data_IF_988003111353
#
_entry.id   IF_988003111353
#
_cell.length_a   1.000
_cell.length_b   1.000
_cell.length_c   1.000
_cell.angle_alpha   90.00
_cell.angle_beta   90.00
_cell.angle_gamma   90.00
#
_symmetry.space_group_name_H-M   'P 1'
#
loop_
_entity.id
_entity.type
_entity.pdbx_description
1 polymer ?
#
# COMPACT_ATOMS: atom_id res chain seq x y z
N UNK A 1 50.98 -11.17 -2.63
CA UNK A 1 49.80 -11.69 -3.07
C UNK A 1 48.79 -10.27 -3.46
N UNK A 2 48.18 -9.99 -4.52
CA UNK A 2 47.65 -8.76 -4.83
C UNK A 2 46.30 -9.37 -5.66
N UNK A 3 45.23 -9.28 -4.66
CA UNK A 3 44.09 -9.28 -4.96
C UNK A 3 43.10 -8.19 -5.98
N UNK A 4 43.37 -8.68 -6.91
CA UNK A 4 42.34 -7.88 -7.95
C UNK A 4 41.21 -7.99 -7.93
N UNK A 5 40.44 -6.93 -7.38
CA UNK A 5 39.16 -6.45 -7.05
C UNK A 5 39.00 -5.99 -8.89
N UNK A 6 38.10 -7.26 -9.08
CA UNK A 6 36.70 -7.15 -10.26
C UNK A 6 36.66 -5.87 -10.00
N UNK A 7 36.53 -4.71 -10.75
CA UNK A 7 35.78 -3.45 -10.62
C UNK A 7 34.69 -3.82 -12.02
N UNK A 8 33.72 -4.18 -11.75
CA UNK A 8 32.98 -4.04 -12.78
C UNK A 8 32.88 -2.84 -13.91
N UNK A 9 33.54 -2.80 -14.72
CA UNK A 9 33.19 -1.78 -15.89
C UNK A 9 31.94 -0.78 -15.48
N UNK A 10 31.71 0.43 -14.79
CA UNK A 10 30.99 1.37 -14.77
C UNK A 10 30.31 2.07 -16.02
N UNK A 11 29.17 1.27 -16.74
CA UNK A 11 29.07 1.71 -17.99
C UNK A 11 28.00 2.46 -17.67
N UNK A 12 28.51 3.57 -18.39
CA UNK A 12 27.16 5.27 -17.65
C UNK A 12 25.73 4.85 -18.85
N UNK A 13 25.19 4.53 -17.94
CA UNK A 13 23.56 4.13 -18.44
C UNK A 13 23.12 5.51 -18.86
N UNK A 14 22.52 5.20 -20.37
CA UNK A 14 21.97 6.39 -20.81
C UNK A 14 20.29 7.01 -20.21
N UNK A 15 20.07 7.95 -19.52
CA UNK A 15 18.76 7.77 -18.70
C UNK A 15 17.58 7.53 -19.71
N UNK A 16 17.39 7.48 -20.73
CA UNK A 16 16.46 6.50 -21.35
C UNK A 16 15.91 5.38 -21.72
N UNK A 17 17.40 4.72 -21.58
CA UNK A 17 17.81 3.44 -21.16
C UNK A 17 16.65 3.03 -19.97
N UNK A 18 16.77 3.75 -18.21
CA UNK A 18 16.33 3.31 -17.48
C UNK A 18 14.83 3.52 -17.31
N UNK A 19 14.36 4.62 -17.97
CA UNK A 19 12.88 5.03 -18.48
C UNK A 19 12.46 3.96 -19.06
N UNK A 20 13.05 3.49 -20.34
CA UNK A 20 12.27 2.36 -20.83
C UNK A 20 12.17 1.03 -20.53
N UNK A 21 13.00 0.62 -19.51
CA UNK A 21 13.14 -0.67 -18.76
C UNK A 21 12.42 -0.49 -17.93
N UNK A 22 11.81 0.96 -17.21
CA UNK A 22 10.80 0.70 -15.95
C UNK A 22 9.58 1.26 -16.83
N UNK A 23 9.26 1.65 -17.71
CA UNK A 23 7.89 1.64 -18.36
C UNK A 23 7.27 0.52 -18.64
N UNK A 24 7.88 -0.54 -18.88
CA UNK A 24 7.54 -1.84 -18.90
C UNK A 24 8.08 -2.81 -18.46
N UNK A 25 7.89 -3.30 -17.09
CA UNK A 25 8.75 -4.19 -16.29
C UNK A 25 8.26 -5.69 -16.95
N UNK A 26 9.36 -6.17 -17.22
CA UNK A 26 9.34 -7.48 -18.05
C UNK A 26 10.52 -8.43 -17.30
N UNK A 27 10.46 -9.68 -16.98
CA UNK A 27 11.64 -10.74 -16.37
C UNK A 27 12.93 -9.89 -17.23
N UNK A 28 12.95 -9.40 -18.32
CA UNK A 28 14.04 -9.59 -19.02
C UNK A 28 14.68 -7.81 -18.74
N UNK A 29 13.94 -7.30 -18.73
CA UNK A 29 13.98 -5.73 -18.26
C UNK A 29 14.36 -5.62 -17.07
N UNK A 30 13.74 -6.24 -15.65
CA UNK A 30 14.17 -6.44 -14.11
C UNK A 30 16.01 -7.22 -14.26
N UNK A 31 16.06 -7.69 -15.09
CA UNK A 31 17.47 -8.96 -15.06
C UNK A 31 18.48 -7.59 -15.26
N UNK A 32 17.89 -6.63 -16.75
CA UNK A 32 18.93 -5.93 -17.03
C UNK A 32 19.29 -4.85 -16.33
N UNK A 33 17.99 -4.04 -15.34
CA UNK A 33 18.11 -3.29 -14.22
C UNK A 33 19.07 -3.65 -13.01
N UNK A 34 18.95 -5.19 -12.86
CA UNK A 34 19.81 -5.43 -11.85
C UNK A 34 21.42 -5.86 -12.18
N UNK A 35 21.05 -5.94 -13.69
CA UNK A 35 22.77 -6.45 -13.89
C UNK A 35 23.66 -5.02 -14.56
N UNK A 36 22.61 -4.15 -14.50
CA UNK A 36 23.76 -3.00 -14.67
C UNK A 36 23.11 -1.66 -13.45
N UNK A 37 22.70 -1.99 -12.15
CA UNK A 37 22.95 -1.74 -11.06
C UNK A 37 22.52 -0.24 -11.44
N UNK A 38 20.93 0.17 -12.17
CA UNK A 38 20.65 1.31 -12.32
C UNK A 38 20.03 2.34 -11.31
N UNK A 39 20.36 1.86 -9.97
CA UNK A 39 19.73 2.42 -8.72
C UNK A 39 21.13 2.75 -7.84
N UNK A 40 21.97 2.46 -8.12
CA UNK A 40 23.29 2.88 -7.42
C UNK A 40 24.01 3.63 -8.19
N UNK A 41 23.78 4.61 -8.68
CA UNK A 41 24.25 5.61 -9.54
C UNK A 41 23.55 7.21 -9.27
N UNK A 42 24.48 8.19 -8.61
CA UNK A 42 23.84 9.21 -8.19
C UNK A 42 23.57 10.40 -8.87
N UNK A 43 23.32 10.10 -10.36
CA UNK A 43 23.51 11.27 -11.41
C UNK A 43 22.32 11.33 -12.16
N UNK A 44 21.10 10.83 -11.22
CA UNK A 44 19.65 11.29 -12.30
C UNK A 44 18.51 10.92 -11.49
N UNK A 45 17.43 12.26 -11.35
CA UNK A 45 16.26 12.24 -10.36
C UNK A 45 15.37 10.67 -10.50
N UNK A 46 15.88 9.80 -10.33
CA UNK A 46 15.18 8.91 -9.82
C UNK A 46 13.29 9.15 -9.42
N UNK A 47 13.34 9.54 -8.70
CA UNK A 47 11.96 10.33 -8.31
C UNK A 47 11.11 10.98 -9.37
N UNK A 48 11.56 11.67 -10.24
CA UNK A 48 11.09 12.64 -11.30
C UNK A 48 10.54 11.12 -12.35
N UNK A 49 11.57 10.16 -12.78
CA UNK A 49 11.12 9.34 -13.31
C UNK A 49 9.84 8.27 -13.10
N UNK A 50 9.96 7.70 -11.64
CA UNK A 50 8.65 7.29 -11.02
C UNK A 50 7.45 7.89 -10.98
N UNK A 51 7.46 8.99 -10.42
CA UNK A 51 6.52 10.35 -10.78
C UNK A 51 5.44 9.82 -12.22
N UNK A 52 6.63 10.22 -12.98
CA UNK A 52 5.94 9.85 -14.37
C UNK A 52 5.13 8.36 -14.73
N UNK A 53 5.80 7.58 -14.04
CA UNK A 53 5.64 6.23 -14.22
C UNK A 53 4.44 5.64 -12.88
N UNK A 54 4.19 6.24 -12.35
CA UNK A 54 3.15 5.77 -11.01
C UNK A 54 2.03 5.55 -11.96
N UNK A 55 1.08 6.09 -12.71
CA UNK A 55 -0.20 5.68 -13.06
C UNK A 55 -0.09 4.72 -14.37
N UNK A 56 1.02 4.17 -15.06
CA UNK A 56 1.39 3.11 -15.65
C UNK A 56 1.40 2.12 -14.86
N UNK A 57 2.04 2.18 -13.84
CA UNK A 57 2.87 0.96 -13.49
C UNK A 57 1.51 0.37 -12.35
N UNK A 58 0.35 1.56 -11.74
CA UNK A 58 -1.06 1.55 -10.85
C UNK A 58 -1.65 0.46 -11.88
N UNK A 59 -2.33 1.02 -12.97
CA UNK A 59 -2.68 0.33 -14.42
C UNK A 59 -2.17 -1.54 -14.59
N UNK A 60 -0.95 -1.64 -14.33
CA UNK A 60 -0.03 -2.80 -14.89
C UNK A 60 -0.41 -3.20 -13.53
N UNK A 61 -0.28 -3.46 -12.09
CA UNK A 61 -0.39 -3.62 -11.30
C UNK A 61 -1.91 -4.43 -10.95
N UNK A 62 -3.08 -3.42 -11.57
CA UNK A 62 -4.11 -4.08 -11.58
C UNK A 62 -4.50 -5.24 -12.58
N UNK A 63 -4.14 -5.12 -13.72
CA UNK A 63 -4.00 -5.68 -14.54
C UNK A 63 -2.75 -7.39 -14.19
N UNK A 64 -2.38 -7.39 -13.47
CA UNK A 64 -1.40 -8.68 -12.56
C UNK A 64 -0.14 -8.55 -13.08
N UNK A 65 0.39 -7.91 -13.52
CA UNK A 65 2.09 -8.01 -13.44
C UNK A 65 2.69 -7.73 -11.87
N UNK A 66 3.00 -9.16 -11.67
CA UNK A 66 3.74 -9.75 -10.57
C UNK A 66 5.20 -9.27 -10.55
N UNK A 67 5.48 -8.63 -12.02
CA UNK A 67 7.23 -8.41 -11.74
C UNK A 67 7.67 -6.94 -11.47
N UNK A 68 6.01 -6.17 -11.41
CA UNK A 68 6.19 -5.54 -11.27
C UNK A 68 6.69 -4.95 -9.68
N UNK A 69 6.04 -5.84 -8.56
CA UNK A 69 6.27 -6.18 -7.58
C UNK A 69 7.96 -6.16 -6.97
N UNK A 70 7.86 -7.08 -7.41
CA UNK A 70 9.97 -7.96 -7.36
C UNK A 70 10.76 -6.41 -7.89
N UNK A 71 10.20 -5.27 -9.10
CA UNK A 71 11.17 -4.84 -9.29
C UNK A 71 11.23 -3.52 -8.09
N UNK A 72 9.80 -3.02 -7.67
CA UNK A 72 9.57 -1.94 -6.74
C UNK A 72 10.61 -2.17 -5.75
N UNK A 73 10.73 -4.03 -4.94
CA UNK A 73 10.66 -4.39 -3.90
C UNK A 73 12.33 -3.81 -4.27
N UNK A 74 12.91 -4.37 -5.17
CA UNK A 74 14.42 -4.35 -5.59
C UNK A 74 14.68 -3.00 -5.54
N UNK A 75 13.94 -2.07 -5.71
CA UNK A 75 14.37 -0.40 -5.85
C UNK A 75 14.34 0.09 -4.30
N UNK A 76 13.19 -0.13 -3.65
CA UNK A 76 12.93 0.24 -2.25
C UNK A 76 14.22 -0.46 -1.30
N UNK A 77 14.81 -1.43 -1.75
CA UNK A 77 15.73 -2.01 -1.18
C UNK A 77 17.18 -1.56 -1.22
N UNK A 78 17.35 -0.82 -2.87
CA UNK A 78 18.65 -0.10 -3.47
C UNK A 78 18.79 1.30 -3.49
N UNK A 79 17.31 1.58 -3.22
CA UNK A 79 17.54 3.58 -2.71
C UNK A 79 16.61 3.88 -2.31
N UNK A 80 17.46 3.84 -0.67
CA UNK A 80 16.48 3.72 0.77
C UNK A 80 16.10 5.78 0.37
N UNK A 81 17.12 6.20 0.17
CA UNK A 81 16.83 7.57 0.29
C UNK A 81 15.93 8.15 -0.70
N UNK A 82 15.36 7.77 -2.03
CA UNK A 82 14.28 7.88 -2.67
C UNK A 82 12.82 7.94 -1.75
N UNK A 83 12.52 7.10 -0.72
CA UNK A 83 11.39 6.82 0.00
C UNK A 83 11.68 8.21 0.92
N UNK A 84 12.87 8.34 1.87
CA UNK A 84 12.99 9.35 2.88
C UNK A 84 12.50 10.51 2.31
N UNK A 85 12.64 11.18 1.37
CA UNK A 85 12.57 12.05 0.97
C UNK A 85 10.87 12.79 0.19
N UNK A 86 10.21 11.75 -0.13
CA UNK A 86 8.60 11.95 -0.58
C UNK A 86 8.10 10.41 -0.28
N UNK A 87 7.09 11.32 0.63
CA UNK A 87 6.16 10.46 1.08
C UNK A 87 4.83 10.10 0.07
N UNK A 88 4.75 10.80 -0.96
CA UNK A 88 4.03 10.52 -2.17
C UNK A 88 4.44 9.31 -2.61
N UNK A 89 5.71 9.31 -3.37
CA UNK A 89 6.52 8.55 -3.62
C UNK A 89 6.22 7.28 -3.34
N UNK A 90 6.55 7.07 -1.60
CA UNK A 90 6.52 6.13 -0.54
C UNK A 90 5.10 5.31 -0.62
N UNK A 91 4.27 6.24 -0.32
CA UNK A 91 2.83 5.66 -0.46
C UNK A 91 2.35 5.02 -1.67
N UNK A 92 2.80 5.48 -3.00
CA UNK A 92 2.07 5.07 -4.29
C UNK A 92 2.95 3.82 -4.70
N UNK A 93 3.93 4.22 -4.05
CA UNK A 93 5.17 2.93 -4.00
C UNK A 93 4.00 1.57 -3.64
N UNK A 94 3.99 1.41 -2.17
CA UNK A 94 3.37 0.27 -1.63
C UNK A 94 2.21 0.05 -1.51
N UNK A 95 1.19 0.86 -2.40
CA UNK A 95 0.09 0.45 -2.78
C UNK A 95 0.15 -0.21 -3.90
N UNK A 96 1.12 0.42 -5.21
CA UNK A 96 1.50 -0.39 -6.10
C UNK A 96 1.72 -2.11 -5.75
N UNK A 97 3.09 -2.07 -5.52
CA UNK A 97 3.36 -3.57 -5.09
C UNK A 97 2.88 -4.18 -4.26
N UNK A 98 1.63 -3.96 -3.44
CA UNK A 98 0.46 -4.69 -2.95
C UNK A 98 -0.27 -5.15 -4.12
N UNK A 99 -0.84 -4.23 -4.48
CA UNK A 99 -1.76 -4.88 -5.79
C UNK A 99 -1.12 -5.67 -6.73
N UNK A 100 0.67 -5.68 -7.05
CA UNK A 100 1.36 -6.47 -7.96
C UNK A 100 1.61 -7.57 -7.46
N UNK A 101 1.90 -7.42 -6.21
CA UNK A 101 1.68 -8.80 -5.17
C UNK A 101 0.93 -9.77 -5.38
N UNK A 102 -0.23 -9.01 -5.37
CA UNK A 102 -1.76 -9.80 -5.02
C UNK A 102 -2.31 -10.64 -6.20
N UNK A 103 -2.46 -11.88 -6.16
CA UNK A 103 -2.32 -12.93 -7.89
C UNK A 103 -4.04 -11.80 -8.23
N UNK A 104 -4.25 -12.45 -9.72
CA UNK A 104 -5.22 -11.76 -10.35
C UNK A 104 -4.95 -10.55 -10.70
N UNK A 105 -6.82 -10.19 -11.60
CA UNK A 105 -6.96 -9.10 -11.84
C UNK A 105 -7.93 -8.46 -11.72
N UNK A 106 -8.37 -6.94 -11.86
CA UNK A 106 -9.31 -5.88 -11.98
C UNK A 106 -10.47 -6.85 -12.51
N UNK A 107 -11.79 -6.65 -12.03
CA UNK A 107 -12.83 -6.89 -12.83
C UNK A 107 -13.63 -5.60 -13.45
N UNK A 108 -12.82 -4.85 -12.91
CA UNK A 108 -13.92 -3.56 -13.45
C UNK A 108 -12.76 -2.70 -13.51
N UNK A 109 -12.70 -1.25 -14.86
CA UNK A 109 -11.99 -0.57 -15.03
C UNK A 109 -11.04 0.20 -13.83
N UNK A 110 -9.80 0.32 -13.81
CA UNK A 110 -9.54 0.95 -12.50
C UNK A 110 -9.64 2.72 -12.58
N UNK A 111 -9.69 3.15 -13.64
CA UNK A 111 -9.63 4.56 -13.80
C UNK A 111 -10.84 5.32 -13.87
N UNK A 112 -12.17 4.51 -13.52
CA UNK A 112 -13.70 4.82 -13.52
C UNK A 112 -13.43 4.93 -11.95
N UNK A 113 -13.09 4.32 -11.31
CA UNK A 113 -12.71 4.51 -9.58
C UNK A 113 -11.55 5.87 -9.61
N UNK A 114 -10.78 6.23 -10.31
CA UNK A 114 -10.06 7.14 -9.72
C UNK A 114 -11.08 8.49 -10.53
N UNK A 115 -11.72 8.64 -11.21
CA UNK A 115 -11.96 9.89 -11.62
C UNK A 115 -13.37 10.29 -10.79
N UNK A 116 -13.86 8.60 -10.29
CA UNK A 116 -15.05 9.21 -9.26
C UNK A 116 -14.88 8.67 -7.93
N UNK A 117 -13.62 8.81 -7.64
CA UNK A 117 -13.39 8.40 -5.87
C UNK A 117 -14.27 8.59 -5.13
N UNK A 118 -15.04 9.74 -5.08
CA UNK A 118 -15.73 9.95 -4.23
C UNK A 118 -17.03 9.51 -3.87
N UNK A 119 -17.92 8.56 -5.27
CA UNK A 119 -18.88 7.89 -5.71
C UNK A 119 -18.98 6.55 -4.72
N UNK A 120 -17.41 6.01 -5.01
CA UNK A 120 -17.48 4.97 -4.61
C UNK A 120 -16.39 4.40 -2.79
N UNK A 121 -16.25 5.89 -2.20
CA UNK A 121 -16.11 5.72 -1.16
C UNK A 121 -17.24 5.91 -0.45
N UNK A 122 -18.38 6.34 -0.50
CA UNK A 122 -19.20 6.53 -0.06
C UNK A 122 -20.08 4.85 0.32
N UNK A 123 -19.89 4.93 1.82
CA UNK A 123 -20.32 3.57 2.52
C UNK A 123 -19.21 2.87 2.38
N UNK A 124 -18.12 3.16 1.72
CA UNK A 124 -17.02 2.03 1.76
C UNK A 124 -16.69 1.71 3.22
N UNK A 125 -17.03 2.49 4.25
CA UNK A 125 -16.72 2.51 5.63
C UNK A 125 -17.35 1.01 6.37
N UNK A 126 -18.43 0.64 5.63
CA UNK A 126 -19.13 -0.65 5.85
C UNK A 126 -18.04 -2.37 5.52
N UNK A 127 -17.06 -1.91 4.43
CA UNK A 127 -15.89 -2.78 4.33
C UNK A 127 -15.37 -3.54 5.79
N UNK A 128 -14.89 -2.73 6.27
CA UNK A 128 -14.27 -2.74 7.83
C UNK A 128 -15.04 -4.14 8.54
N UNK A 129 -16.54 -4.41 8.05
CA UNK A 129 -17.57 -5.50 9.06
C UNK A 129 -17.03 -6.37 7.78
N UNK A 130 -16.26 -6.95 6.98
CA UNK A 130 -16.23 -7.99 6.46
C UNK A 130 -15.24 -9.27 7.47
N UNK A 131 -15.33 -9.98 7.23
CA UNK A 131 -14.59 -11.60 8.23
C UNK A 131 -12.99 -11.23 7.28
N UNK A 132 -12.56 -11.18 6.21
CA UNK A 132 -11.45 -10.82 5.53
C UNK A 132 -10.51 -9.19 6.18
N UNK A 133 -11.31 -8.98 7.13
CA UNK A 133 -10.32 -7.82 7.93
C UNK A 133 -10.07 -8.41 9.66
N UNK A 134 -10.58 -10.13 9.53
CA UNK A 134 -10.30 -10.37 11.26
C UNK A 134 -8.47 -10.80 10.76
N UNK A 135 -8.00 -10.78 10.05
CA UNK A 135 -6.37 -11.32 10.30
C UNK A 135 -5.92 -9.83 10.57
N UNK A 136 -6.58 -8.56 10.61
CA UNK A 136 -5.85 -6.88 11.18
C UNK A 136 -6.51 -7.07 12.61
N UNK A 137 -5.65 -7.60 13.32
CA UNK A 137 -5.31 -7.81 14.74
C UNK A 137 -4.80 -6.29 15.95
N UNK A 138 -5.92 -5.58 16.86
CA UNK A 138 -5.89 -4.77 17.66
C UNK A 138 -6.13 -5.75 18.92
N UNK A 139 -4.50 -5.71 19.85
CA UNK A 139 -4.70 -6.03 21.16
C UNK A 139 -5.64 -5.56 22.07
N UNK A 140 -5.98 -5.76 23.32
CA UNK A 140 -7.11 -5.50 23.59
C UNK A 140 -6.60 -4.37 24.98
N UNK A 141 -5.06 -4.49 25.45
CA UNK A 141 -4.19 -3.77 25.77
C UNK A 141 -3.73 -2.25 24.86
N UNK A 142 -3.80 -2.08 23.62
CA UNK A 142 -4.01 -1.20 22.87
C UNK A 142 -5.05 -0.70 22.72
N UNK A 143 -6.18 -1.14 23.01
CA UNK A 143 -7.59 -0.98 22.68
C UNK A 143 -8.18 -0.15 23.51
N UNK A 144 -7.91 -0.82 25.19
CA UNK A 144 -8.11 -0.01 26.63
C UNK A 144 -8.23 1.31 26.21
N UNK A 145 -6.89 1.70 25.90
CA UNK A 145 -6.72 3.62 25.92
C UNK A 145 -8.10 4.57 24.96
N UNK A 146 -8.72 3.65 24.45
CA UNK A 146 -9.79 3.97 23.67
C UNK A 146 -11.15 4.00 24.19
N UNK A 147 -11.21 3.22 24.84
CA UNK A 147 -12.33 2.39 25.80
C UNK A 147 -13.27 3.27 25.88
N UNK A 148 -13.74 4.14 26.64
CA UNK A 148 -14.62 5.67 26.79
C UNK A 148 -14.42 6.18 25.67
N UNK A 149 -13.92 6.76 24.68
CA UNK A 149 -14.20 7.46 23.78
C UNK A 149 -14.51 6.66 22.34
N UNK A 150 -14.67 5.09 22.73
CA UNK A 150 -15.25 4.76 21.88
C UNK A 150 -16.31 4.26 22.06
N UNK A 151 -17.03 3.89 23.49
CA UNK A 151 -18.27 3.89 24.25
C UNK A 151 -19.14 4.99 23.89
N UNK A 152 -18.89 6.04 23.72
CA UNK A 152 -19.58 7.17 23.73
C UNK A 152 -19.71 8.02 22.12
N UNK A 153 -19.14 7.35 21.78
CA UNK A 153 -19.27 7.69 20.18
C UNK A 153 -17.91 9.08 20.09
N UNK A 154 -17.53 9.37 20.72
CA UNK A 154 -17.29 11.20 20.94
C UNK A 154 -14.91 10.54 21.03
N UNK A 155 -14.79 11.00 19.73
CA UNK A 155 -13.30 11.15 19.62
C UNK A 155 -12.41 12.11 19.44
N UNK A 156 -11.89 12.25 20.86
CA UNK A 156 -11.30 13.70 21.00
C UNK A 156 -9.99 13.62 20.00
N UNK A 157 -9.37 15.03 19.68
CA UNK A 157 -7.69 15.29 19.08
C UNK A 157 -6.62 14.15 19.59
N UNK A 158 -6.73 13.94 20.43
CA UNK A 158 -5.49 12.94 20.84
C UNK A 158 -5.77 11.93 21.36
N UNK A 159 -7.54 11.37 21.10
CA UNK A 159 -7.77 9.94 20.68
C UNK A 159 -7.23 10.02 19.33
N UNK A 160 -7.74 10.43 18.62
CA UNK A 160 -7.53 10.26 16.38
C UNK A 160 -5.87 10.21 16.94
N UNK A 161 -5.33 11.60 17.07
CA UNK A 161 -3.51 11.11 17.33
C UNK A 161 -2.98 9.37 17.48
N UNK A 162 -3.50 8.76 18.90
CA UNK A 162 -3.61 7.59 19.20
C UNK A 162 -3.54 6.71 18.24
N UNK A 163 -5.12 6.76 17.90
CA UNK A 163 -5.74 6.02 16.70
C UNK A 163 -4.96 6.11 15.21
N UNK A 164 -4.10 6.96 14.86
CA UNK A 164 -3.31 7.36 14.11
C UNK A 164 -1.94 6.26 13.94
N UNK A 165 -1.61 6.70 15.29
CA UNK A 165 -0.27 5.53 15.75
C UNK A 165 -0.77 4.28 15.97
N UNK A 166 -1.90 3.53 16.05
CA UNK A 166 -2.15 2.22 15.97
C UNK A 166 -1.86 1.86 14.35
N UNK A 167 -2.28 2.66 13.75
CA UNK A 167 -2.06 1.88 12.16
C UNK A 167 -0.42 2.28 12.28
N UNK A 168 0.77 1.08 12.80
CA UNK A 168 2.09 1.29 12.21
C UNK A 168 2.46 0.70 10.79
N UNK A 169 3.38 0.95 10.25
CA UNK A 169 3.51 -0.15 8.81
C UNK A 169 2.93 -1.38 8.47
N UNK A 170 3.32 -1.97 9.36
CA UNK A 170 2.45 -3.90 9.34
C UNK A 170 1.38 -3.77 9.35
N UNK A 171 0.91 -2.79 10.29
CA UNK A 171 -0.95 -2.95 10.06
C UNK A 171 -1.66 -2.74 9.06
N UNK A 172 -0.73 -1.31 8.42
CA UNK A 172 -1.22 -0.53 7.62
C UNK A 172 -1.15 -1.42 6.18
N UNK A 173 -0.03 -2.14 6.07
CA UNK A 173 -0.04 -3.32 5.12
C UNK A 173 -0.50 -4.51 4.50
N UNK A 174 -1.04 -4.68 5.86
CA UNK A 174 -2.00 -5.56 6.09
C UNK A 174 -3.35 -5.35 6.09
N UNK A 175 -4.06 -4.20 5.99
CA UNK A 175 -5.27 -3.64 5.90
C UNK A 175 -4.86 -3.50 4.45
N UNK A 176 -4.60 -3.06 3.50
CA UNK A 176 -3.63 -2.57 2.02
C UNK A 176 -3.73 -4.01 1.27
N UNK A 177 -3.55 -4.93 2.02
CA UNK A 177 -3.11 -6.32 1.23
C UNK A 177 -4.75 -6.83 1.50
N UNK A 178 -5.35 -6.66 2.33
CA UNK A 178 -6.82 -7.82 2.63
C UNK A 178 -7.57 -6.99 1.53
N UNK A 179 -7.35 -5.52 1.40
CA UNK A 179 -8.19 -4.46 0.09
C UNK A 179 -7.74 -4.81 -1.30
N UNK A 180 -6.48 -5.08 -1.31
CA UNK A 180 -6.13 -5.61 -2.46
C UNK A 180 -6.66 -6.92 -2.97
N UNK A 181 -6.46 -8.07 -2.03
CA UNK A 181 -7.44 -8.97 -2.48
C UNK A 181 -9.01 -9.32 -2.59
N UNK A 182 -9.28 -8.01 -1.90
CA UNK A 182 -11.11 -8.05 -1.92
C UNK A 182 -11.49 -7.39 -3.46
N UNK A 183 -10.54 -6.60 -3.86
CA UNK A 183 -10.61 -5.63 -5.02
C UNK A 183 -10.33 -6.76 -6.12
N UNK A 184 -9.32 -7.80 -6.13
CA UNK A 184 -9.48 -8.82 -7.18
C UNK A 184 -10.29 -9.81 -7.24
N UNK A 185 -10.47 -10.26 -5.88
CA UNK A 185 -11.26 -11.64 -5.83
C UNK A 185 -12.34 -11.43 -5.50
N UNK A 186 -13.03 -10.79 -4.84
CA UNK A 186 -14.21 -10.29 -4.44
C UNK A 186 -15.54 -10.65 -5.27
N UNK A 187 -16.00 -11.48 -5.14
CA UNK A 187 -17.54 -11.90 -6.15
C UNK A 187 -18.28 -11.17 -5.82
N UNK A 188 -18.58 -9.80 -5.66
CA UNK A 188 -19.24 -8.50 -5.85
C UNK A 188 -18.51 -7.59 -6.26
N UNK A 189 -19.13 -6.89 -7.55
CA UNK A 189 -17.95 -6.05 -8.32
C UNK A 189 -18.06 -4.92 -7.41
N UNK A 190 -18.97 -4.26 -6.42
CA UNK A 190 -19.23 -3.17 -6.48
C UNK A 190 -18.56 -3.28 -5.22
N UNK A 191 -18.29 -4.40 -4.05
CA UNK A 191 -17.60 -4.25 -2.74
C UNK A 191 -15.86 -4.23 -3.65
N UNK A 192 -16.00 -4.99 -4.21
CA UNK A 192 -14.36 -4.97 -4.78
C UNK A 192 -14.04 -3.22 -5.36
N UNK A 193 -14.95 -2.74 -6.32
CA UNK A 193 -14.55 -1.04 -6.83
C UNK A 193 -14.45 -0.19 -5.55
N UNK A 194 -15.44 -0.46 -4.12
CA UNK A 194 -14.93 -0.13 -2.84
C UNK A 194 -14.12 -0.39 -2.26
N UNK A 195 -13.14 -1.62 -2.40
CA UNK A 195 -11.94 -1.99 -1.35
C UNK A 195 -10.73 -0.89 -2.55
N UNK A 196 -10.60 -1.07 -3.94
CA UNK A 196 -9.97 -0.34 -4.43
C UNK A 196 -9.89 1.06 -4.25
N UNK A 197 -10.94 1.69 -4.41
CA UNK A 197 -11.14 3.38 -3.82
C UNK A 197 -10.93 3.44 -2.17
N UNK A 198 -11.13 2.79 -1.42
CA UNK A 198 -10.64 2.49 -0.36
C UNK A 198 -9.44 2.71 -0.07
N UNK A 199 -8.25 2.16 -0.65
CA UNK A 199 -6.86 2.26 -0.79
C UNK A 199 -6.38 3.34 -1.73
N UNK A 200 -6.75 3.83 -2.54
CA UNK A 200 -6.72 5.16 -3.47
C UNK A 200 -6.48 6.60 -1.99
N UNK A 201 -7.25 6.07 -1.32
CA UNK A 201 -7.95 7.12 0.10
C UNK A 201 -7.15 7.44 0.96
N UNK A 202 -6.20 5.83 1.46
CA UNK A 202 -5.72 5.58 2.27
C UNK A 202 -4.04 6.00 1.91
N UNK A 203 -3.48 6.61 0.68
CA UNK A 203 -2.48 6.55 0.56
C UNK A 203 -1.54 7.83 1.74
N UNK A 204 -2.52 8.51 2.10
CA UNK A 204 -1.85 9.56 3.12
C UNK A 204 -1.90 8.59 4.80
N UNK A 205 -0.73 8.49 5.54
CA UNK A 205 -0.92 8.08 6.76
C UNK A 205 -1.53 8.58 7.77
N UNK A 206 -1.37 10.68 7.81
CA UNK A 206 -1.63 10.91 8.70
C UNK A 206 -3.57 11.35 8.77
N UNK A 207 -4.17 10.60 7.35
CA UNK A 207 -5.73 10.48 7.45
C UNK A 207 -6.36 9.30 8.44
N UNK A 208 -5.52 8.33 8.84
CA UNK A 208 -5.77 7.51 9.11
C UNK A 208 -6.62 7.36 10.21
N UNK A 209 -6.27 8.22 11.37
CA UNK A 209 -6.52 8.69 12.30
C UNK A 209 -8.10 9.32 12.39
N UNK A 210 -8.83 9.50 11.26
CA UNK A 210 -10.19 10.12 10.97
C UNK A 210 -10.66 9.60 10.45
N UNK A 211 -10.52 8.45 9.35
CA UNK A 211 -10.75 8.15 8.37
C UNK A 211 -11.77 7.25 8.30
N UNK A 212 -12.81 7.31 7.95
CA UNK A 212 -14.48 6.39 8.33
C UNK A 212 -13.89 5.07 8.50
N UNK A 213 -13.51 4.41 7.31
CA UNK A 213 -12.91 3.37 7.61
C UNK A 213 -12.36 2.54 8.57
N UNK A 214 -11.08 3.75 8.63
CA UNK A 214 -10.06 3.33 9.92
C UNK A 214 -11.02 3.15 11.60
N UNK A 215 -11.55 4.22 11.63
CA UNK A 215 -12.36 4.12 12.44
C UNK A 215 -13.13 3.06 12.53
N UNK A 216 -13.95 3.02 11.72
CA UNK A 216 -15.11 1.42 11.75
C UNK A 216 -14.66 0.30 12.16
N UNK A 217 -13.16 0.10 11.58
CA UNK A 217 -12.62 -1.38 11.84
C UNK A 217 -12.03 -1.13 13.10
N UNK A 218 -11.58 -0.27 14.02
CA UNK A 218 -11.39 -0.47 15.08
C UNK A 218 -12.44 -0.33 16.26
N UNK A 219 -13.30 -0.15 15.83
CA UNK A 219 -14.82 -0.34 16.72
C UNK A 219 -15.30 -1.61 16.68
N UNK A 220 -15.13 -2.16 15.46
CA UNK A 220 -15.05 -3.71 15.32
C UNK A 220 -14.26 -4.51 16.57
N UNK A 221 -13.39 -4.44 16.18
CA UNK A 221 -12.51 -5.30 17.04
C UNK A 221 -12.64 -4.78 18.82
N UNK A 222 -12.95 -3.79 18.91
CA UNK A 222 -12.92 -3.27 20.48
C UNK A 222 -14.37 -3.97 20.76
N UNK A 223 -15.41 -3.99 19.95
CA UNK A 223 -16.91 -4.50 19.94
C UNK A 223 -16.58 -6.20 20.32
N UNK A 224 -15.65 -6.97 18.98
CA UNK A 224 -15.49 -8.50 19.40
C UNK A 224 -14.64 -8.31 20.84
N UNK A 225 -13.75 -7.83 21.00
CA UNK A 225 -13.16 -7.94 22.86
C UNK A 225 -14.42 -7.88 23.71
N UNK A 226 -15.09 -7.01 23.74
CA UNK A 226 -16.10 -6.65 24.69
C UNK A 226 -16.97 -7.61 25.22
N UNK A 227 -18.17 -8.78 23.77
CA UNK A 227 -18.44 -9.25 23.54
C UNK A 227 -17.22 -10.89 23.97
N UNK A 228 -16.51 -11.20 23.61
CA UNK A 228 -15.65 -12.35 23.99
C UNK A 228 -15.48 -12.39 26.02
N UNK A 229 -15.61 -11.07 26.29
CA UNK A 229 -15.38 -10.65 27.64
C UNK A 229 -16.56 -11.61 28.44
N UNK A 230 -17.73 -10.99 28.25
CA UNK A 230 -18.93 -11.09 28.69
C UNK A 230 -19.61 -13.14 28.27
N UNK A 231 -18.81 -13.53 27.43
CA UNK A 231 -18.96 -15.12 27.39
C UNK A 231 -18.10 -16.22 28.03
N UNK A 232 -16.88 -15.60 28.70
CA UNK A 232 -15.88 -16.18 29.46
C UNK A 232 -16.48 -16.03 30.95
N UNK A 233 -17.27 -15.06 31.34
CA UNK A 233 -17.57 -14.67 32.46
C UNK A 233 -19.04 -15.38 32.75
#
# INVERSE_FOLDING_TARGET
>A
MIHAGNKSPSVAVHPELRRHLLARPTQESLCSIIKYQLFDKPYQPLAEDILCLLHYWELQACAGNEVLATLIQYMVQHSPGLLQNDKIIEANLLRIRILASTPGIFSFPPLEIQEHLFKFLYRSDLLANLPEFDVVSFSSAELIPLAHNLTEFHLTPHSRRYIQNLFHPERREAILSVLAHIAKHYPLIPTSRKAYALMLSLDNPDTWGTHPFCLRLITNRFLDHKLSQMTES
#
